data_IF_073349872182
#
_entry.id   IF_073349872182
#
_cell.length_a   1.000
_cell.length_b   1.000
_cell.length_c   1.000
_cell.angle_alpha   90.00
_cell.angle_beta   90.00
_cell.angle_gamma   90.00
#
_symmetry.space_group_name_H-M   'P 1'
#
loop_
_entity.id
_entity.type
_entity.pdbx_description
1 polymer ?
#
# COMPACT_ATOMS: atom_id res chain seq x y z
N UNK A 1 -7.35 -9.19 -27.68
CA UNK A 1 -7.77 -8.45 -26.87
C UNK A 1 -6.42 -8.11 -26.06
N UNK A 2 -6.39 -6.63 -25.24
CA UNK A 2 -5.44 -6.10 -24.75
C UNK A 2 -4.49 -6.65 -23.75
N UNK A 3 -4.83 -7.74 -23.38
CA UNK A 3 -3.95 -8.44 -22.30
C UNK A 3 -3.59 -9.60 -23.31
N UNK A 4 -4.05 -10.57 -24.05
CA UNK A 4 -3.85 -11.41 -24.73
C UNK A 4 -2.69 -12.35 -24.71
N UNK A 5 -1.80 -11.67 -25.16
CA UNK A 5 -0.11 -12.10 -25.15
C UNK A 5 0.31 -12.48 -24.11
N UNK A 6 0.24 -11.85 -22.84
CA UNK A 6 1.10 -11.55 -21.45
C UNK A 6 0.96 -13.06 -20.91
N UNK A 7 -0.34 -13.85 -20.86
CA UNK A 7 -0.62 -15.20 -19.93
C UNK A 7 0.33 -16.17 -20.92
N UNK A 8 0.49 -16.51 -22.05
CA UNK A 8 1.04 -17.03 -22.87
C UNK A 8 2.41 -16.92 -22.92
N UNK A 9 2.90 -15.47 -23.33
CA UNK A 9 4.03 -15.23 -22.56
C UNK A 9 4.92 -15.33 -21.74
N UNK A 10 4.21 -15.66 -20.56
CA UNK A 10 4.68 -15.42 -19.30
C UNK A 10 4.65 -17.44 -18.95
N UNK A 11 3.51 -17.74 -19.57
CA UNK A 11 3.80 -19.54 -19.18
C UNK A 11 5.09 -20.05 -20.37
N UNK A 12 5.32 -19.69 -21.28
CA UNK A 12 6.63 -19.77 -21.83
C UNK A 12 8.13 -19.41 -21.45
N UNK A 13 7.93 -18.29 -20.85
CA UNK A 13 9.35 -17.56 -19.89
C UNK A 13 9.55 -18.83 -19.14
N UNK A 14 8.28 -19.26 -18.23
CA UNK A 14 8.45 -20.29 -16.72
C UNK A 14 8.92 -21.42 -17.32
N UNK A 15 8.46 -21.72 -18.78
CA UNK A 15 8.88 -23.22 -18.98
C UNK A 15 10.75 -23.11 -19.65
N UNK A 16 10.92 -22.00 -20.68
CA UNK A 16 12.16 -21.88 -20.87
C UNK A 16 13.37 -21.76 -19.65
N UNK A 17 13.21 -21.08 -18.89
CA UNK A 17 13.94 -20.81 -18.14
C UNK A 17 14.31 -21.81 -16.97
N UNK A 18 15.47 -21.85 -16.36
CA UNK A 18 16.12 -22.88 -15.79
C UNK A 18 14.90 -23.12 -14.04
N UNK A 19 15.11 -24.42 -14.01
CA UNK A 19 13.81 -24.97 -12.67
C UNK A 19 14.49 -23.92 -11.62
N UNK A 20 13.59 -23.34 -10.90
CA UNK A 20 14.15 -22.50 -9.68
C UNK A 20 14.15 -21.11 -10.13
N UNK A 21 14.09 -20.40 -11.18
CA UNK A 21 14.16 -19.35 -11.44
C UNK A 21 12.82 -18.55 -11.08
N UNK A 22 13.40 -17.50 -10.29
CA UNK A 22 11.95 -16.79 -9.78
C UNK A 22 11.26 -15.59 -10.57
N UNK A 23 10.22 -15.38 -11.17
CA UNK A 23 9.52 -14.76 -11.97
C UNK A 23 8.62 -13.95 -11.19
N UNK A 24 8.98 -12.29 -11.40
CA UNK A 24 7.90 -11.48 -10.82
C UNK A 24 7.50 -10.47 -12.31
N UNK A 25 6.50 -10.27 -12.31
CA UNK A 25 5.50 -9.92 -13.09
C UNK A 25 5.28 -8.32 -12.27
N UNK A 26 5.35 -7.07 -12.95
CA UNK A 26 5.10 -5.98 -12.77
C UNK A 26 4.63 -5.01 -13.83
N UNK A 27 3.43 -5.15 -13.67
CA UNK A 27 2.32 -3.85 -14.58
C UNK A 27 2.43 -2.87 -13.63
N UNK A 28 3.16 -2.02 -13.98
CA UNK A 28 2.69 -0.25 -13.65
C UNK A 28 1.61 0.32 -14.65
N UNK A 29 0.86 0.96 -13.62
CA UNK A 29 -0.34 1.59 -14.28
C UNK A 29 -1.35 1.31 -15.55
N UNK A 30 -2.24 -0.02 -14.72
CA UNK A 30 -2.82 -0.60 -15.69
C UNK A 30 -4.17 0.16 -15.78
N UNK A 31 -4.42 0.29 -16.89
CA UNK A 31 -5.77 0.40 -17.61
C UNK A 31 -5.55 2.60 -17.58
N UNK A 32 -4.36 2.95 -17.54
CA UNK A 32 -4.27 4.40 -17.67
C UNK A 32 -4.20 4.73 -19.43
N UNK A 33 -4.80 5.43 -19.79
CA UNK A 33 -5.26 5.47 -21.07
C UNK A 33 -3.94 5.79 -22.11
N UNK A 34 -2.63 6.42 -21.15
CA UNK A 34 -1.23 6.73 -22.00
C UNK A 34 -0.89 5.85 -22.18
N UNK A 35 -1.12 4.68 -22.06
CA UNK A 35 -0.38 3.12 -22.35
C UNK A 35 -1.67 2.12 -22.56
N UNK A 36 -3.01 2.04 -22.20
CA UNK A 36 -3.82 0.91 -22.62
C UNK A 36 -4.95 1.46 -23.18
N UNK A 37 -5.31 0.62 -24.46
CA UNK A 37 -6.46 1.33 -24.86
C UNK A 37 -8.22 1.38 -24.35
N UNK A 38 -9.05 1.84 -25.09
CA UNK A 38 -10.24 1.75 -23.58
C UNK A 38 -10.79 0.66 -23.48
N UNK A 39 -10.25 -0.23 -24.42
CA UNK A 39 -11.00 -1.77 -24.44
C UNK A 39 -10.58 -2.18 -23.47
N UNK A 40 -9.35 -2.29 -22.77
CA UNK A 40 -8.53 -2.99 -21.57
C UNK A 40 -9.72 -2.65 -20.64
N UNK A 41 -10.51 -1.39 -20.26
CA UNK A 41 -11.20 -1.47 -18.73
C UNK A 41 -12.69 -2.00 -19.19
N UNK A 42 -12.71 -2.77 -20.52
CA UNK A 42 -14.12 -3.41 -20.30
C UNK A 42 -13.60 -5.05 -19.77
N UNK A 43 -14.81 -5.09 -18.75
CA UNK A 43 -15.06 -6.18 -17.70
C UNK A 43 -14.49 -7.29 -18.26
N UNK A 44 -14.84 -7.87 -19.54
CA UNK A 44 -15.08 -8.96 -19.81
C UNK A 44 -12.76 -9.49 -20.47
N UNK A 45 -12.57 -8.41 -20.77
CA UNK A 45 -11.01 -8.24 -21.06
C UNK A 45 -10.09 -7.90 -20.11
N UNK A 46 -10.69 -7.00 -18.75
CA UNK A 46 -9.38 -7.06 -17.37
C UNK A 46 -9.70 -8.05 -16.75
N UNK A 47 -10.95 -8.16 -16.42
CA UNK A 47 -11.29 -9.27 -15.27
C UNK A 47 -10.88 -10.85 -15.47
N UNK A 48 -11.36 -11.04 -16.74
CA UNK A 48 -10.85 -11.96 -17.53
C UNK A 48 -9.47 -12.06 -17.20
N UNK A 49 -8.46 -11.52 -17.55
CA UNK A 49 -6.74 -11.65 -17.73
C UNK A 49 -6.72 -11.69 -16.15
N UNK A 50 -7.17 -11.08 -15.24
CA UNK A 50 -6.95 -11.07 -13.93
C UNK A 50 -7.18 -12.58 -13.14
N UNK A 51 -8.15 -13.21 -13.57
CA UNK A 51 -8.27 -14.70 -13.44
C UNK A 51 -7.78 -15.62 -13.80
N UNK A 52 -7.16 -15.22 -15.04
CA UNK A 52 -5.86 -16.48 -16.01
C UNK A 52 -4.74 -16.28 -15.26
N UNK A 53 -4.43 -14.95 -14.70
CA UNK A 53 -3.28 -14.49 -14.27
C UNK A 53 -2.92 -15.04 -12.40
N UNK A 54 -4.38 -15.36 -11.77
CA UNK A 54 -4.86 -15.69 -10.63
C UNK A 54 -4.73 -17.67 -10.91
N UNK A 55 -5.18 -18.06 -11.83
CA UNK A 55 -5.00 -19.34 -12.33
C UNK A 55 -3.38 -19.47 -12.36
N UNK A 56 -2.74 -18.76 -13.31
CA UNK A 56 -1.25 -18.65 -13.41
C UNK A 56 -0.63 -18.90 -11.96
N UNK A 57 -0.56 -18.03 -10.98
CA UNK A 57 -0.37 -17.74 -10.19
C UNK A 57 -0.21 -18.87 -9.38
N UNK A 58 -1.36 -19.40 -8.98
CA UNK A 58 -1.36 -20.46 -8.01
C UNK A 58 -1.48 -22.12 -8.59
N UNK A 59 -0.87 -21.88 -10.36
CA UNK A 59 0.08 -23.33 -10.69
C UNK A 59 1.41 -22.79 -10.66
N UNK A 60 2.24 -22.19 -9.99
CA UNK A 60 3.49 -21.82 -10.03
C UNK A 60 3.69 -20.94 -8.60
N UNK A 61 3.36 -21.63 -7.48
CA UNK A 61 2.98 -20.46 -6.14
C UNK A 61 4.79 -20.62 -5.41
N UNK A 62 5.05 -21.28 -5.66
CA UNK A 62 6.91 -20.51 -5.16
C UNK A 62 7.52 -19.71 -6.78
N UNK A 63 7.12 -20.34 -7.49
CA UNK A 63 7.88 -19.36 -8.75
C UNK A 63 7.74 -17.74 -9.15
N UNK A 64 6.29 -18.26 -9.07
CA UNK A 64 5.73 -16.95 -10.23
C UNK A 64 5.12 -15.84 -8.91
N UNK A 65 5.34 -14.62 -9.24
CA UNK A 65 4.78 -13.02 -8.17
C UNK A 65 4.22 -12.13 -9.20
N UNK A 66 3.24 -11.28 -9.04
CA UNK A 66 2.64 -10.82 -9.70
C UNK A 66 2.31 -9.29 -9.09
N UNK A 67 2.95 -8.30 -9.05
CA UNK A 67 2.63 -6.87 -8.83
C UNK A 67 2.47 -5.71 -9.79
N UNK A 68 0.71 -5.02 -9.46
CA UNK A 68 -0.14 -4.60 -10.32
C UNK A 68 -0.10 -3.42 -9.53
N UNK A 69 -0.08 -1.55 -10.50
CA UNK A 69 -0.22 -0.67 -9.79
C UNK A 69 -1.60 -0.04 -10.74
N UNK A 70 -2.57 0.27 -10.56
CA UNK A 70 -3.78 1.03 -11.00
C UNK A 70 -3.99 2.42 -10.28
N UNK A 71 -4.33 3.64 -11.14
CA UNK A 71 -4.77 4.87 -10.94
C UNK A 71 -6.03 4.73 -10.25
N UNK A 72 -6.44 5.02 -9.04
CA UNK A 72 -7.42 5.54 -8.32
C UNK A 72 -8.47 6.74 -8.49
N UNK A 73 -7.67 7.58 -9.33
CA UNK A 73 -8.26 9.04 -10.16
C UNK A 73 -9.18 8.61 -11.25
N UNK A 74 -8.94 7.50 -12.28
CA UNK A 74 -9.42 7.01 -13.22
C UNK A 74 -10.22 6.03 -12.80
N UNK A 75 -10.02 5.02 -12.10
CA UNK A 75 -10.76 3.81 -11.53
C UNK A 75 -10.49 3.59 -10.13
N UNK A 76 -11.68 4.53 -9.83
CA UNK A 76 -11.90 4.67 -8.12
C UNK A 76 -12.62 3.61 -7.87
N UNK A 77 -12.44 2.69 -6.14
CA UNK A 77 -12.58 1.85 -5.67
C UNK A 77 -14.36 1.85 -5.83
N UNK A 78 -14.70 2.56 -5.56
CA UNK A 78 -16.42 2.52 -5.84
C UNK A 78 -16.99 1.80 -7.42
N UNK A 79 -16.07 1.55 -8.49
CA UNK A 79 -16.44 1.04 -9.33
C UNK A 79 -16.57 -0.18 -8.97
N UNK A 80 -17.30 -1.03 -9.77
CA UNK A 80 -17.47 -2.52 -9.84
C UNK A 80 -16.53 -3.07 -10.11
N UNK A 81 -15.58 -2.54 -11.23
CA UNK A 81 -14.64 -2.91 -12.52
C UNK A 81 -13.11 -3.48 -11.04
N UNK A 82 -13.08 -2.01 -10.14
CA UNK A 82 -11.95 -2.12 -9.23
C UNK A 82 -11.76 -2.77 -7.91
N UNK A 83 -13.37 -3.25 -7.60
CA UNK A 83 -14.00 -3.84 -6.06
C UNK A 83 -13.51 -5.50 -6.80
N UNK A 84 -13.60 -5.86 -8.31
CA UNK A 84 -13.54 -7.22 -8.59
C UNK A 84 -12.25 -7.50 -8.90
N UNK A 85 -11.28 -6.71 -9.28
CA UNK A 85 -10.21 -6.47 -9.40
C UNK A 85 -9.59 -6.75 -7.97
N UNK A 86 -9.64 -5.78 -6.78
CA UNK A 86 -9.41 -6.53 -5.09
C UNK A 86 -9.99 -7.46 -5.00
N UNK A 87 -10.77 -8.34 -5.15
CA UNK A 87 -11.38 -9.19 -4.48
C UNK A 87 -10.55 -10.46 -5.64
N UNK A 88 -10.11 -10.36 -6.67
CA UNK A 88 -9.12 -11.34 -7.71
C UNK A 88 -7.91 -11.07 -7.22
N UNK A 89 -7.24 -10.39 -6.44
CA UNK A 89 -6.14 -9.55 -5.88
C UNK A 89 -6.00 -10.68 -4.74
N UNK A 90 -4.88 -11.27 -4.97
CA UNK A 90 -4.28 -11.98 -2.76
C UNK A 90 -3.79 -10.57 -1.83
N UNK A 91 -3.53 -9.66 -2.26
CA UNK A 91 -3.33 -8.62 -1.90
C UNK A 91 -3.56 -7.25 -1.91
N UNK A 92 -3.85 -6.39 -1.25
CA UNK A 92 -4.21 -4.89 -1.79
C UNK A 92 -3.85 -3.58 -0.64
N UNK A 93 -3.29 -3.10 -1.31
CA UNK A 93 -2.44 -1.54 -0.87
C UNK A 93 -3.12 -0.30 -1.69
N UNK A 94 -3.73 0.43 -0.97
CA UNK A 94 -3.97 1.92 -1.37
C UNK A 94 -3.09 3.22 -0.60
N UNK A 95 -2.85 3.80 -1.36
CA UNK A 95 -1.40 4.92 -1.23
C UNK A 95 -2.99 6.38 -1.58
N UNK A 96 -2.89 7.27 -0.65
CA UNK A 96 -3.79 8.12 -0.89
C UNK A 96 -2.68 9.36 -0.25
N UNK A 97 -2.32 10.27 -1.03
CA UNK A 97 -1.30 11.28 -1.28
C UNK A 97 -2.13 12.11 -0.61
N UNK A 98 -1.52 13.38 0.65
CA UNK A 98 -1.88 14.37 1.14
C UNK A 98 -2.02 15.49 0.41
N UNK A 99 -3.57 16.11 -0.17
CA UNK A 99 -3.49 17.15 -0.16
C UNK A 99 -2.43 18.40 -0.53
N UNK A 100 -2.07 18.45 0.24
CA UNK A 100 -0.54 19.79 1.06
C UNK A 100 0.34 19.30 0.21
N UNK A 101 0.57 18.22 -0.60
CA UNK A 101 1.89 17.91 -1.41
C UNK A 101 2.27 18.74 -2.64
N UNK A 102 0.95 19.35 -2.52
CA UNK A 102 1.07 20.65 -4.18
C UNK A 102 1.33 21.67 -3.39
N UNK A 103 1.57 21.51 -1.97
CA UNK A 103 1.59 23.33 -1.15
C UNK A 103 3.03 23.18 0.01
N UNK A 104 3.22 22.11 -0.14
CA UNK A 104 4.72 21.99 0.86
C UNK A 104 5.65 23.12 0.22
N UNK A 105 5.22 23.70 -0.76
CA UNK A 105 6.58 24.88 -0.59
C UNK A 105 6.22 26.32 0.08
N UNK A 106 4.33 25.91 0.58
CA UNK A 106 3.67 26.80 0.98
C UNK A 106 3.25 26.87 2.79
N UNK A 107 2.81 25.80 3.09
CA UNK A 107 2.02 25.66 4.22
C UNK A 107 2.73 25.19 5.30
N UNK A 108 2.95 26.46 6.41
CA UNK A 108 3.55 26.60 7.82
C UNK A 108 3.59 25.30 8.88
N UNK A 109 3.14 24.07 8.33
CA UNK A 109 2.52 23.21 9.28
C UNK A 109 4.54 22.94 9.57
N UNK A 110 5.36 23.17 9.04
CA UNK A 110 6.71 23.36 9.71
C UNK A 110 7.32 23.75 11.16
N UNK A 111 6.35 24.39 11.18
CA UNK A 111 6.60 25.81 11.99
C UNK A 111 5.95 25.43 13.71
N UNK A 112 5.04 24.47 13.81
CA UNK A 112 4.15 23.98 15.09
C UNK A 112 4.90 22.84 15.66
N UNK A 113 5.93 23.23 16.16
CA UNK A 113 6.14 22.08 17.56
C UNK A 113 7.69 21.36 17.21
N UNK A 114 8.75 22.16 17.74
CA UNK A 114 9.77 21.10 18.90
C UNK A 114 10.53 20.34 18.13
N UNK A 115 10.25 19.93 16.97
CA UNK A 115 11.15 19.05 15.77
C UNK A 115 11.33 19.26 14.65
N UNK A 116 12.69 20.09 14.48
CA UNK A 116 12.75 19.82 12.98
C UNK A 116 13.00 18.70 12.22
N UNK A 117 11.93 17.56 12.70
CA UNK A 117 12.17 17.11 11.15
C UNK A 117 12.64 17.52 10.02
N UNK A 118 13.36 16.57 9.09
CA UNK A 118 14.01 17.35 7.92
C UNK A 118 12.23 16.84 6.88
N UNK A 119 12.58 18.37 5.61
CA UNK A 119 11.16 17.83 5.12
C UNK A 119 10.78 16.39 4.57
N UNK A 120 11.93 15.72 4.18
CA UNK A 120 12.67 14.32 3.64
C UNK A 120 11.66 13.52 4.83
N UNK A 121 11.51 13.50 5.91
CA UNK A 121 10.99 12.69 6.83
C UNK A 121 9.24 13.35 7.56
N UNK A 122 9.13 14.19 6.51
CA UNK A 122 7.52 14.24 7.24
C UNK A 122 6.59 13.59 6.14
N UNK A 123 5.34 12.64 6.60
CA UNK A 123 4.15 12.22 5.87
C UNK A 123 4.11 12.62 4.89
N UNK A 124 3.78 11.70 3.68
CA UNK A 124 3.43 12.32 2.46
C UNK A 124 2.26 11.91 2.12
N UNK A 125 1.76 10.94 2.74
CA UNK A 125 0.43 10.57 2.08
C UNK A 125 0.00 9.34 2.94
N UNK A 126 -1.51 8.97 3.42
CA UNK A 126 -1.68 7.64 4.20
C UNK A 126 -1.68 6.14 3.21
N UNK A 127 -1.15 5.39 4.02
CA UNK A 127 -1.07 3.72 3.05
C UNK A 127 -2.34 2.92 3.84
N UNK A 128 -3.10 2.89 2.96
CA UNK A 128 -4.00 2.03 3.99
C UNK A 128 -4.39 0.30 3.24
N UNK A 129 -3.91 -0.51 3.60
CA UNK A 129 -3.78 -2.15 4.20
C UNK A 129 -5.14 -2.54 3.75
N UNK A 130 -5.70 -2.91 2.63
CA UNK A 130 -7.37 -3.57 2.42
C UNK A 130 -6.99 -5.24 2.41
N UNK A 131 -6.25 -5.74 2.27
CA UNK A 131 -5.99 -7.27 2.27
C UNK A 131 -4.61 -7.46 2.13
N UNK A 132 -4.47 -8.87 3.08
CA UNK A 132 -3.01 -9.07 3.17
C UNK A 132 -3.22 -10.51 2.19
N UNK A 133 -1.57 -10.98 1.87
CA UNK A 133 -1.93 -12.45 1.36
C UNK A 133 -1.95 -13.70 2.63
N UNK A 134 -2.52 -14.57 2.56
CA UNK A 134 -2.74 -15.38 3.28
C UNK A 134 -3.66 -15.55 4.20
N UNK A 135 -3.43 -14.30 5.32
CA UNK A 135 -4.33 -14.08 6.51
C UNK A 135 -5.72 -13.42 5.89
N UNK A 136 -5.74 -12.84 4.97
CA UNK A 136 -7.60 -12.29 4.79
C UNK A 136 -8.19 -13.13 4.09
N UNK A 137 -7.40 -14.42 3.10
CA UNK A 137 -7.82 -15.54 2.71
C UNK A 137 -8.25 -17.00 3.98
N UNK A 138 -7.33 -16.38 5.21
CA UNK A 138 -8.15 -17.37 6.79
C UNK A 138 -9.01 -16.63 7.24
N UNK A 139 -9.61 -15.80 6.94
CA UNK A 139 -10.58 -15.68 7.88
C UNK A 139 -10.07 -14.50 9.17
N UNK A 140 -8.58 -14.34 8.67
CA UNK A 140 -7.85 -13.28 9.97
C UNK A 140 -8.35 -12.00 9.51
N UNK A 141 -9.65 -11.21 9.06
CA UNK A 141 -9.74 -9.94 8.81
C UNK A 141 -10.42 -9.21 9.82
N UNK A 142 -9.76 -9.74 11.28
CA UNK A 142 -9.92 -8.56 12.31
C UNK A 142 -8.79 -8.50 13.14
N UNK A 143 -9.12 -7.27 14.43
CA UNK A 143 -8.20 -6.42 15.45
C UNK A 143 -7.08 -7.71 15.84
N UNK A 144 -6.53 -8.47 15.79
CA UNK A 144 -5.71 -9.26 16.47
C UNK A 144 -4.31 -8.65 16.46
N UNK A 145 -3.54 -8.86 17.29
CA UNK A 145 -2.35 -8.43 17.57
C UNK A 145 -1.44 -8.70 16.70
N UNK A 146 -1.01 -7.03 16.06
CA UNK A 146 -0.31 -7.98 14.48
C UNK A 146 -0.36 -7.54 13.40
N UNK A 147 -2.10 -7.27 13.41
CA UNK A 147 -2.46 -7.07 11.91
C UNK A 147 -2.85 -5.70 11.68
N UNK A 148 -2.00 -5.34 10.14
CA UNK A 148 -2.03 -3.77 9.65
C UNK A 148 -3.31 -3.58 9.40
N UNK A 149 -4.04 -4.38 9.09
CA UNK A 149 -5.42 -4.06 8.32
C UNK A 149 -6.17 -3.51 9.40
N UNK A 150 -6.39 -2.08 9.24
CA UNK A 150 -6.86 -1.07 10.40
C UNK A 150 -6.40 -0.16 11.01
N UNK A 151 -4.72 -0.26 10.67
CA UNK A 151 -3.57 0.35 11.36
C UNK A 151 -3.44 1.70 10.49
N UNK A 152 -3.75 3.26 11.31
CA UNK A 152 -3.18 4.45 10.48
C UNK A 152 -1.71 4.09 9.91
N UNK A 153 -1.58 3.73 8.76
CA UNK A 153 -0.25 3.93 8.04
C UNK A 153 -0.25 4.62 7.15
N UNK A 154 1.30 5.56 7.52
CA UNK A 154 2.26 6.97 6.46
C UNK A 154 2.90 6.23 5.41
N UNK A 155 2.97 7.27 4.37
CA UNK A 155 4.18 6.28 3.39
C UNK A 155 5.17 7.84 3.71
N UNK A 156 6.58 7.83 3.23
CA UNK A 156 6.86 8.66 3.11
C UNK A 156 8.04 8.58 2.25
N UNK A 157 8.53 9.61 0.52
CA UNK A 157 9.45 9.37 -0.10
C UNK A 157 10.92 10.65 -0.47
N UNK A 158 11.70 9.70 -0.14
CA UNK A 158 12.47 10.44 -0.22
C UNK A 158 13.42 10.18 -1.37
N UNK A 159 14.91 10.83 -1.57
CA UNK A 159 16.05 10.59 -2.59
C UNK A 159 16.31 8.94 -2.50
N UNK A 160 16.08 8.65 -1.41
CA UNK A 160 17.03 7.26 -1.49
C UNK A 160 16.38 5.92 -0.74
N UNK A 161 14.99 6.20 -0.20
CA UNK A 161 14.09 5.42 0.74
C UNK A 161 12.52 5.82 0.22
N UNK A 162 12.36 4.94 0.45
CA UNK A 162 10.67 4.74 0.40
C UNK A 162 10.14 4.23 1.69
N UNK A 163 9.24 4.86 3.01
CA UNK A 163 9.34 4.51 3.80
C UNK A 163 7.80 3.92 4.14
N UNK A 164 7.47 3.25 5.07
CA UNK A 164 5.82 3.38 5.32
C UNK A 164 6.39 3.13 7.22
N UNK A 165 5.16 3.93 8.57
CA UNK A 165 5.13 4.24 9.78
C UNK A 165 4.06 4.01 10.27
N UNK A 166 3.46 3.63 11.35
CA UNK A 166 2.49 3.74 11.81
C UNK A 166 2.24 5.54 11.99
N UNK A 167 1.13 5.93 11.69
CA UNK A 167 0.70 8.06 11.58
C UNK A 167 0.28 7.96 12.69
N UNK A 168 0.94 8.87 12.89
CA UNK A 168 0.70 10.14 14.47
C UNK A 168 0.11 11.32 14.34
N UNK A 169 -0.73 12.15 14.47
CA UNK A 169 -1.48 13.18 14.54
C UNK A 169 -0.19 14.39 15.28
N UNK A 170 0.08 15.25 14.48
CA UNK A 170 0.90 15.63 16.10
C UNK A 170 -0.09 16.61 16.85
N UNK A 171 0.92 16.55 17.92
CA UNK A 171 0.28 17.00 19.38
C UNK A 171 -0.66 18.29 18.84
N UNK A 172 -1.82 18.33 19.39
CA UNK A 172 -2.75 19.26 19.31
C UNK A 172 -1.81 20.75 20.17
N UNK A 173 -2.08 22.30 19.43
CA UNK A 173 -1.58 23.36 20.65
C UNK A 173 -2.58 23.55 21.81
N UNK A 174 -2.12 23.12 22.97
CA UNK A 174 -3.25 22.66 23.88
C UNK A 174 -2.38 21.20 25.34
N UNK A 175 -2.18 20.15 24.26
CA UNK A 175 -1.72 19.14 25.22
C UNK A 175 -0.46 19.14 25.69
N UNK A 176 0.31 20.56 25.75
CA UNK A 176 1.53 20.34 26.18
C UNK A 176 1.73 20.79 28.09
N UNK A 177 0.72 21.03 28.58
CA UNK A 177 0.10 21.54 29.81
C UNK A 177 0.20 20.09 30.71
N UNK A 178 -0.16 19.43 29.89
CA UNK A 178 -0.89 17.79 30.74
C UNK A 178 0.44 16.47 31.05
N UNK A 179 1.95 17.40 29.48
CA UNK A 179 2.81 16.48 29.40
C UNK A 179 4.10 17.31 30.58
N UNK A 180 3.85 18.36 31.13
CA UNK A 180 4.28 19.17 32.18
C UNK A 180 4.12 18.84 33.32
N UNK A 181 3.36 18.17 34.29
CA UNK A 181 2.76 17.95 35.08
C UNK A 181 2.89 16.26 35.72
N UNK A 182 2.89 15.85 34.29
CA UNK A 182 3.29 14.14 34.92
C UNK A 182 4.69 14.48 35.00
N UNK A 183 5.89 14.81 35.93
CA UNK A 183 6.93 14.92 35.78
C UNK A 183 7.33 14.88 36.80
N UNK A 184 6.71 15.06 37.46
CA UNK A 184 6.95 14.74 39.17
C UNK A 184 5.46 13.90 40.02
N UNK A 185 5.61 12.68 39.63
CA UNK A 185 5.14 11.45 40.39
C UNK A 185 6.12 9.81 40.67
N UNK A 186 6.60 10.16 41.90
CA UNK A 186 7.11 9.13 42.14
C UNK A 186 8.33 8.56 41.65
N UNK A 187 9.28 8.58 41.49
CA UNK A 187 10.53 7.84 41.26
C UNK A 187 10.49 6.59 42.27
N UNK A 188 10.71 5.16 42.08
CA UNK A 188 10.44 4.49 42.69
C UNK A 188 11.93 4.22 43.36
N UNK A 189 12.81 4.18 44.62
CA UNK A 189 13.50 4.29 45.10
C UNK A 189 13.78 4.97 46.61
N UNK A 190 12.78 4.72 47.12
CA UNK A 190 12.36 4.49 48.81
C UNK A 190 11.38 3.95 49.09
N UNK A 191 11.92 2.31 49.24
CA UNK A 191 11.08 1.05 50.11
C UNK A 191 12.67 0.52 50.77
N UNK A 192 13.25 0.51 51.42
CA UNK A 192 13.83 -0.56 52.43
C UNK A 192 12.90 -1.15 53.63
N UNK A 193 13.42 -2.60 53.41
CA UNK A 193 12.77 -3.57 54.09
C UNK A 193 13.31 -3.77 55.56
#
# INVERSE_FOLDING_TARGET
>A
KPFESIIPSLEQAIQTLPPGTLHRLVIPTVLSPALWPPTASRPENFLHFLHSLRALLQKHPTQLTAMMTLPLELQPRTAGLTRWAELLSDGVLELTPFPHLMDASRSGLAESGGARASKDEQPQGMLKVHKLPITTARGEGGAGAGNTIGEDLSFTVSRRKFEIKPFALPPAEGDQEAQKDGGNGLTGKDVEF
#
